data_IF_670546927660
#
_entry.id   IF_670546927660
#
_cell.length_a   1.000
_cell.length_b   1.000
_cell.length_c   1.000
_cell.angle_alpha   90.00
_cell.angle_beta   90.00
_cell.angle_gamma   90.00
#
_symmetry.space_group_name_H-M   'P 1'
#
loop_
_entity.id
_entity.type
_entity.pdbx_description
1 polymer ?
#
# COMPACT_ATOMS: atom_id res chain seq x y z
N UNK A 1 20.76 -14.19 4.23
CA UNK A 1 21.21 -13.05 4.29
C UNK A 1 21.43 -13.08 5.70
N UNK A 2 22.36 -12.31 5.98
CA UNK A 2 22.55 -11.08 7.97
C UNK A 2 21.63 -10.53 7.98
N UNK A 3 20.87 -10.37 9.04
CA UNK A 3 20.22 -9.19 8.74
C UNK A 3 20.71 -7.80 9.65
N UNK A 4 21.01 -6.78 8.66
CA UNK A 4 21.62 -5.40 8.73
C UNK A 4 20.50 -4.42 9.04
N UNK A 5 21.12 -3.73 9.89
CA UNK A 5 20.57 -2.52 10.21
C UNK A 5 21.26 -1.17 10.33
N UNK A 6 21.41 -0.22 9.23
CA UNK A 6 22.10 0.70 8.95
C UNK A 6 21.30 2.44 9.86
N UNK A 7 21.41 3.00 10.14
CA UNK A 7 21.39 4.42 10.50
C UNK A 7 22.25 6.00 10.40
N UNK A 8 21.92 6.62 9.51
CA UNK A 8 22.81 7.69 8.82
C UNK A 8 22.26 8.73 8.54
N UNK A 9 23.12 9.95 7.38
CA UNK A 9 22.51 10.53 6.97
C UNK A 9 23.65 10.55 5.43
N UNK A 10 23.09 10.31 4.54
CA UNK A 10 23.90 10.33 3.22
C UNK A 10 23.86 11.87 2.03
N UNK A 11 22.26 11.97 2.34
CA UNK A 11 21.33 13.30 1.44
C UNK A 11 21.70 14.55 2.11
N UNK A 12 23.45 14.94 1.93
CA UNK A 12 23.70 16.33 2.94
C UNK A 12 23.58 17.29 1.29
N UNK A 13 23.64 16.92 0.23
CA UNK A 13 23.44 18.18 -0.90
C UNK A 13 22.06 18.01 -1.85
N UNK A 14 21.42 17.38 -1.48
CA UNK A 14 19.99 16.94 -1.69
C UNK A 14 19.65 15.53 -3.26
N UNK A 15 21.21 14.95 -2.86
CA UNK A 15 21.13 13.88 -4.27
C UNK A 15 21.46 12.43 -3.30
N UNK A 16 21.40 12.52 -1.68
CA UNK A 16 21.56 11.09 -1.28
C UNK A 16 20.35 10.45 -0.71
N UNK A 17 20.10 9.55 -0.94
CA UNK A 17 18.70 8.61 0.13
C UNK A 17 19.53 7.35 0.94
N UNK A 18 18.70 6.74 1.95
CA UNK A 18 18.58 5.76 2.99
C UNK A 18 18.86 4.25 1.85
N UNK A 19 18.71 4.08 0.56
CA UNK A 19 19.11 3.15 -0.14
C UNK A 19 20.79 3.10 -0.66
N UNK A 20 21.57 4.72 -0.10
CA UNK A 20 22.92 4.75 -0.49
C UNK A 20 23.62 4.46 0.91
N UNK A 21 22.63 4.33 2.27
CA UNK A 21 23.85 3.12 3.43
C UNK A 21 24.36 2.46 3.12
N UNK A 22 25.53 2.55 3.66
CA UNK A 22 26.71 1.14 3.69
C UNK A 22 27.04 1.12 5.08
N UNK A 23 27.60 0.06 5.27
CA UNK A 23 28.89 -0.32 6.55
C UNK A 23 29.26 0.86 6.67
N UNK A 24 30.02 0.93 5.45
CA UNK A 24 30.98 2.26 5.36
C UNK A 24 30.87 4.02 6.27
N UNK A 25 29.70 4.54 5.26
CA UNK A 25 29.18 5.72 5.65
C UNK A 25 28.22 5.85 6.61
N UNK A 26 27.44 4.36 7.30
CA UNK A 26 26.21 4.67 8.39
C UNK A 26 26.53 5.31 9.20
N UNK A 27 26.32 6.20 10.07
CA UNK A 27 26.53 6.39 11.49
C UNK A 27 26.38 5.56 12.92
N UNK A 28 25.66 4.82 12.36
CA UNK A 28 25.55 3.20 13.58
C UNK A 28 25.37 1.86 12.55
N UNK A 29 25.96 0.97 13.01
CA UNK A 29 25.79 0.23 12.20
C UNK A 29 25.50 -1.07 13.42
N UNK A 30 24.52 -2.04 12.84
CA UNK A 30 23.98 -3.55 12.80
C UNK A 30 24.06 -4.15 12.50
N UNK A 31 25.08 -5.28 12.16
CA UNK A 31 24.94 -6.94 11.39
C UNK A 31 24.84 -7.70 12.70
N UNK A 32 23.99 -8.75 11.93
CA UNK A 32 22.97 -9.80 12.92
C UNK A 32 22.24 -9.21 14.01
N UNK A 33 22.56 -9.72 15.33
CA UNK A 33 22.09 -8.98 16.27
C UNK A 33 22.96 -8.24 17.47
N UNK A 34 21.95 -7.13 17.93
CA UNK A 34 22.42 -6.20 18.74
C UNK A 34 21.85 -4.99 18.89
N UNK A 35 22.43 -4.51 20.26
CA UNK A 35 21.59 -3.17 20.25
C UNK A 35 22.45 -1.92 20.31
N UNK A 36 21.97 -0.96 20.48
CA UNK A 36 22.69 0.47 20.75
C UNK A 36 21.51 1.72 21.26
N UNK A 37 21.67 1.47 22.78
CA UNK A 37 20.08 2.38 23.28
C UNK A 37 20.84 3.72 23.53
N UNK A 38 19.80 5.22 23.45
CA UNK A 38 20.19 5.98 24.15
C UNK A 38 21.33 7.14 23.51
N UNK A 39 22.14 6.47 22.56
CA UNK A 39 22.87 7.41 22.12
C UNK A 39 22.83 8.17 21.15
N UNK A 40 22.53 9.15 21.70
CA UNK A 40 22.50 10.91 21.80
C UNK A 40 20.67 10.88 20.68
N UNK A 41 20.00 10.16 21.58
CA UNK A 41 18.70 9.72 21.28
C UNK A 41 18.08 8.96 19.79
N UNK A 42 19.18 7.93 19.74
CA UNK A 42 18.87 7.17 18.67
C UNK A 42 18.50 5.37 19.67
N UNK A 43 17.74 4.85 19.38
CA UNK A 43 17.35 3.42 20.24
C UNK A 43 17.55 2.57 18.73
N UNK A 44 18.55 1.69 18.97
CA UNK A 44 18.38 0.60 17.63
C UNK A 44 18.48 -0.78 18.02
N UNK A 45 18.07 -1.72 18.05
CA UNK A 45 17.67 -3.39 17.92
C UNK A 45 17.48 -4.18 17.40
N UNK A 46 18.15 -4.83 16.56
CA UNK A 46 18.07 -6.19 15.90
C UNK A 46 18.52 -7.80 16.81
N UNK A 47 17.44 -8.40 16.84
CA UNK A 47 17.51 -9.25 17.72
C UNK A 47 16.85 -10.63 16.69
N UNK A 48 17.75 -11.18 17.43
CA UNK A 48 17.49 -12.87 17.20
C UNK A 48 17.22 -13.86 17.94
N UNK A 49 15.72 -14.17 18.49
CA UNK A 49 15.03 -15.05 19.42
C UNK A 49 14.61 -14.15 20.20
N UNK A 50 13.46 -14.51 21.13
CA UNK A 50 13.01 -14.67 22.31
C UNK A 50 12.71 -15.58 23.29
N UNK A 51 12.43 -15.61 24.39
CA UNK A 51 12.74 -16.39 25.33
C UNK A 51 11.30 -17.09 24.84
N UNK A 52 10.24 -16.96 24.06
CA UNK A 52 9.09 -17.55 23.57
C UNK A 52 8.78 -17.56 22.26
N UNK A 53 9.83 -17.00 21.30
CA UNK A 53 9.87 -17.33 20.16
C UNK A 53 11.48 -17.45 19.37
N UNK A 54 11.97 -18.57 19.85
CA UNK A 54 13.62 -18.67 19.46
C UNK A 54 14.56 -18.12 18.32
N UNK A 55 13.60 -18.01 17.60
CA UNK A 55 13.98 -18.39 16.02
C UNK A 55 13.48 -17.05 15.33
N UNK A 56 12.55 -15.96 16.15
CA UNK A 56 11.76 -14.75 16.00
C UNK A 56 12.83 -13.56 15.51
N UNK A 57 12.99 -13.00 14.11
CA UNK A 57 14.08 -11.96 14.07
C UNK A 57 12.90 -10.54 13.93
N UNK A 58 13.72 -9.87 14.87
CA UNK A 58 13.07 -8.18 15.08
C UNK A 58 14.35 -7.00 15.08
N UNK A 59 13.22 -6.13 14.56
CA UNK A 59 14.54 -4.80 13.98
C UNK A 59 13.72 -3.57 14.30
N UNK A 60 13.74 -3.12 15.66
CA UNK A 60 13.24 -1.88 16.30
C UNK A 60 14.73 -0.94 15.93
N UNK A 61 14.20 0.29 15.44
CA UNK A 61 14.94 1.75 14.88
C UNK A 61 13.82 2.77 15.22
N UNK A 62 14.68 3.81 16.61
CA UNK A 62 13.74 4.77 16.36
C UNK A 62 14.58 6.16 16.81
N UNK A 63 14.21 7.02 16.69
CA UNK A 63 14.73 8.23 16.90
C UNK A 63 13.83 9.30 17.58
N UNK A 64 14.04 9.84 18.97
CA UNK A 64 13.73 10.95 19.58
C UNK A 64 12.96 12.29 19.14
N UNK A 65 13.32 12.37 18.14
CA UNK A 65 12.79 13.26 17.39
C UNK A 65 13.20 13.44 15.78
N UNK A 66 12.44 13.85 15.00
CA UNK A 66 12.30 13.69 13.22
C UNK A 66 13.05 14.61 13.22
N UNK A 67 13.64 14.26 11.83
CA UNK A 67 15.06 15.09 11.03
C UNK A 67 16.19 14.84 11.96
N UNK A 68 16.30 14.18 12.94
CA UNK A 68 17.82 14.17 13.25
C UNK A 68 19.31 14.50 12.79
N UNK A 69 19.55 15.13 13.08
CA UNK A 69 20.76 15.43 12.43
C UNK A 69 22.19 14.43 12.29
N UNK A 70 22.18 13.91 11.56
CA UNK A 70 23.16 12.33 11.09
C UNK A 70 22.40 11.17 11.36
N UNK A 71 21.39 11.10 11.32
CA UNK A 71 20.76 9.80 11.98
C UNK A 71 19.48 10.39 11.04
N UNK A 72 19.13 10.94 9.84
CA UNK A 72 17.61 11.13 9.21
C UNK A 72 17.34 9.79 8.65
N UNK A 73 18.49 8.71 8.14
CA UNK A 73 18.06 7.84 7.20
C UNK A 73 18.23 6.39 7.98
N UNK A 74 17.28 5.62 7.18
CA UNK A 74 17.82 4.39 8.09
C UNK A 74 17.28 2.84 6.69
N UNK A 75 18.41 2.18 6.63
CA UNK A 75 17.77 0.93 6.08
C UNK A 75 18.25 -0.43 6.47
N UNK A 76 17.30 -1.43 6.21
CA UNK A 76 17.13 -2.86 6.88
C UNK A 76 17.16 -3.63 5.48
N UNK A 77 18.01 -5.06 5.98
CA UNK A 77 18.15 -5.54 4.83
C UNK A 77 18.10 -6.78 5.21
N UNK A 78 17.43 -7.76 4.53
CA UNK A 78 17.87 -9.91 5.15
C UNK A 78 16.59 -9.84 5.29
N UNK A 79 16.41 -11.20 5.94
CA UNK A 79 15.25 -11.90 6.61
C UNK A 79 14.93 -11.56 7.89
N UNK A 80 14.19 -11.06 7.81
CA UNK A 80 13.47 -10.09 8.99
C UNK A 80 11.91 -10.70 9.46
N UNK A 81 11.26 -11.03 10.36
CA UNK A 81 10.11 -11.61 10.81
C UNK A 81 9.10 -9.57 10.92
N UNK A 82 9.83 -9.37 11.92
CA UNK A 82 9.27 -7.94 12.23
C UNK A 82 10.04 -6.86 12.66
N UNK A 83 9.59 -5.51 11.79
CA UNK A 83 10.25 -4.10 12.08
C UNK A 83 9.36 -2.89 12.47
N UNK A 84 9.94 -2.43 13.24
CA UNK A 84 9.42 -1.29 13.71
C UNK A 84 10.70 0.22 13.43
N UNK A 85 10.08 1.32 12.09
CA UNK A 85 10.70 2.23 12.15
C UNK A 85 10.37 3.36 12.51
N UNK A 86 10.67 4.28 13.69
CA UNK A 86 10.19 5.44 13.68
C UNK A 86 11.07 6.88 13.90
N UNK A 87 10.46 7.74 13.30
CA UNK A 87 10.86 9.23 13.14
C UNK A 87 12.37 9.69 12.29
N UNK A 88 12.35 8.56 11.18
CA UNK A 88 13.11 8.96 9.82
C UNK A 88 12.75 9.51 9.00
N UNK A 89 13.48 11.11 8.50
CA UNK A 89 13.20 11.11 7.21
C UNK A 89 12.68 10.61 5.99
N UNK A 90 13.61 9.35 5.95
CA UNK A 90 14.37 8.39 4.83
C UNK A 90 14.37 7.29 5.08
N UNK A 91 13.32 6.23 4.46
CA UNK A 91 13.65 4.72 4.94
C UNK A 91 13.98 3.52 3.47
N UNK A 92 14.81 2.52 3.71
CA UNK A 92 14.94 1.77 2.91
C UNK A 92 14.96 0.47 3.31
N UNK A 93 13.58 -0.37 3.14
CA UNK A 93 13.83 -1.91 3.40
C UNK A 93 13.97 -2.33 2.09
N UNK A 94 14.58 -3.49 2.13
CA UNK A 94 14.85 -4.58 2.08
C UNK A 94 14.82 -6.01 1.90
N UNK A 95 13.79 -6.63 2.41
CA UNK A 95 13.44 -7.61 3.37
C UNK A 95 13.36 -9.16 2.26
N UNK A 96 13.46 -10.20 2.47
CA UNK A 96 13.29 -11.38 1.79
C UNK A 96 12.97 -12.63 2.52
N UNK A 97 11.61 -12.20 3.36
CA UNK A 97 11.21 -13.26 4.31
C UNK A 97 10.16 -13.84 3.27
N UNK A 98 10.44 -15.33 3.34
CA UNK A 98 9.33 -16.31 2.60
C UNK A 98 8.20 -16.71 3.37
N UNK A 99 8.11 -16.14 5.00
CA UNK A 99 7.01 -16.21 5.69
C UNK A 99 6.17 -15.38 5.96
N UNK A 100 6.50 -14.15 5.73
CA UNK A 100 6.02 -12.40 5.53
C UNK A 100 6.43 -11.77 6.60
N UNK A 101 7.09 -10.28 6.37
CA UNK A 101 7.07 -9.77 7.56
C UNK A 101 6.27 -8.56 8.33
N UNK A 102 5.67 -8.57 9.14
CA UNK A 102 5.05 -7.55 9.78
C UNK A 102 6.02 -5.92 9.75
N UNK A 103 6.12 -5.26 9.28
CA UNK A 103 6.66 -3.72 8.98
C UNK A 103 5.50 -2.54 9.81
N UNK A 104 6.06 -1.98 10.80
CA UNK A 104 5.10 -0.39 11.03
C UNK A 104 6.17 0.78 10.71
N UNK A 105 6.00 1.50 9.94
CA UNK A 105 6.75 2.77 9.70
C UNK A 105 5.91 4.00 9.87
N UNK A 106 6.81 4.52 11.16
CA UNK A 106 5.83 5.74 11.69
C UNK A 106 7.22 7.36 11.50
N UNK A 107 6.36 8.22 11.01
CA UNK A 107 6.16 9.27 10.78
C UNK A 107 7.76 9.31 9.29
N UNK A 108 7.45 8.89 8.39
CA UNK A 108 8.48 8.54 7.27
C UNK A 108 8.16 9.52 6.17
N UNK A 109 9.42 10.60 5.55
CA UNK A 109 8.60 11.01 4.50
C UNK A 109 8.98 10.72 3.03
N UNK A 110 9.55 9.64 3.17
CA UNK A 110 10.05 9.01 1.91
C UNK A 110 10.52 7.34 2.06
N UNK A 111 10.29 7.02 1.44
CA UNK A 111 10.84 5.31 1.23
C UNK A 111 10.69 4.74 0.18
N UNK A 112 11.71 3.41 0.19
CA UNK A 112 11.68 2.05 -0.43
C UNK A 112 11.16 1.40 0.25
N UNK A 113 10.68 0.19 -0.48
CA UNK A 113 10.30 -1.04 0.76
C UNK A 113 9.95 -1.94 -0.45
N UNK A 114 10.80 -3.20 -0.51
CA UNK A 114 11.03 -4.32 -1.09
C UNK A 114 10.36 -5.46 0.37
N UNK A 115 10.00 -7.08 -0.12
CA UNK A 115 9.67 -7.76 0.58
C UNK A 115 9.40 -9.00 -0.13
N UNK A 116 9.30 -10.14 0.59
CA UNK A 116 10.05 -11.60 0.24
C UNK A 116 8.33 -11.87 -0.19
N UNK A 117 8.21 -13.33 -0.64
CA UNK A 117 7.06 -14.33 -0.86
C UNK A 117 6.23 -14.84 0.01
N UNK A 118 5.98 -14.14 1.27
CA UNK A 118 5.09 -14.54 2.07
C UNK A 118 4.58 -13.27 2.63
N UNK A 119 3.12 -13.69 3.55
CA UNK A 119 2.21 -12.73 3.83
C UNK A 119 2.64 -11.57 4.17
N UNK A 120 3.05 -10.23 3.69
CA UNK A 120 3.47 -8.83 4.31
C UNK A 120 2.12 -8.13 4.64
N UNK A 121 2.72 -7.39 6.07
CA UNK A 121 1.88 -6.33 6.51
C UNK A 121 3.00 -5.35 6.69
N UNK A 122 2.44 -4.21 6.22
CA UNK A 122 3.13 -2.72 5.65
C UNK A 122 2.40 -1.83 6.44
N UNK A 123 2.39 -1.34 7.49
CA UNK A 123 1.86 -0.01 7.98
C UNK A 123 2.45 0.94 7.87
N UNK A 124 2.28 2.35 7.22
CA UNK A 124 3.20 3.51 7.21
C UNK A 124 2.76 4.53 6.98
N UNK A 125 2.90 5.11 7.91
CA UNK A 125 2.52 6.61 8.69
C UNK A 125 3.10 7.79 8.18
N UNK A 126 2.80 8.59 7.65
CA UNK A 126 3.92 9.81 6.01
C UNK A 126 3.60 10.80 6.80
N UNK A 127 4.63 11.36 7.29
CA UNK A 127 5.24 12.59 7.69
C UNK A 127 6.24 13.58 6.89
N UNK A 128 5.73 14.94 6.51
CA UNK A 128 6.51 15.40 5.76
C UNK A 128 6.68 16.62 6.55
N UNK A 129 8.09 17.65 6.09
CA UNK A 129 8.61 18.81 7.18
C UNK A 129 7.29 20.22 7.27
N UNK A 130 6.07 19.90 6.17
CA UNK A 130 5.53 21.23 6.05
C UNK A 130 4.51 20.88 4.62
N UNK A 131 3.41 21.93 4.17
CA UNK A 131 2.84 21.61 3.19
C UNK A 131 3.27 22.10 1.89
N UNK A 132 4.61 21.99 1.58
CA UNK A 132 5.09 22.92 0.22
C UNK A 132 6.53 21.67 0.25
N UNK A 133 6.94 20.63 0.82
CA UNK A 133 7.33 19.25 -0.02
C UNK A 133 6.77 18.43 -0.39
N UNK A 134 7.41 17.90 -1.52
CA UNK A 134 7.15 16.63 -2.08
C UNK A 134 7.23 15.36 -1.00
N UNK A 135 5.98 14.39 -0.85
CA UNK A 135 6.71 12.84 -0.28
C UNK A 135 6.73 12.16 -1.46
N UNK A 136 7.70 11.10 -0.92
CA UNK A 136 7.30 9.53 -2.46
C UNK A 136 7.67 8.45 -1.38
N UNK A 137 7.03 7.40 -1.79
CA UNK A 137 7.00 6.34 -1.34
C UNK A 137 6.82 5.32 -2.88
N UNK A 138 8.01 4.41 -2.54
CA UNK A 138 7.77 2.99 -3.62
C UNK A 138 8.01 1.86 -2.93
N UNK A 139 6.60 0.92 -3.04
CA UNK A 139 6.42 -0.13 -2.40
C UNK A 139 6.21 -1.35 -3.44
N UNK A 140 7.76 -2.41 -3.15
CA UNK A 140 7.03 -3.50 -4.74
C UNK A 140 7.12 -5.00 -3.27
N UNK A 141 6.12 -5.24 -3.23
CA UNK A 141 5.85 -6.71 -2.46
C UNK A 141 5.84 -7.69 -3.55
N UNK A 142 6.10 -8.73 -2.98
CA UNK A 142 6.55 -9.81 -3.56
C UNK A 142 5.49 -10.83 -3.54
N UNK A 143 5.33 -12.25 -3.36
CA UNK A 143 4.06 -12.60 -3.64
C UNK A 143 3.47 -13.24 -1.78
N UNK A 144 2.28 -13.27 -2.26
CA UNK A 144 1.63 -14.25 -0.56
C UNK A 144 0.65 -12.92 -0.66
N UNK A 145 -0.24 -12.95 0.44
CA UNK A 145 -1.74 -12.39 0.41
C UNK A 145 -1.04 -11.05 1.40
N UNK A 146 -0.67 -10.20 0.60
CA UNK A 146 0.21 -8.72 1.40
C UNK A 146 -0.73 -7.57 1.49
N UNK A 147 -0.93 -7.01 3.09
CA UNK A 147 -1.91 -5.60 3.43
C UNK A 147 -0.84 -4.48 3.62
N UNK A 148 -1.29 -3.60 3.01
CA UNK A 148 -0.59 -2.48 2.42
C UNK A 148 -1.69 -1.13 3.24
N UNK A 149 -1.00 -0.37 4.22
CA UNK A 149 -1.69 0.19 4.58
C UNK A 149 -0.85 1.59 5.15
N UNK A 150 -1.60 2.65 4.45
CA UNK A 150 -1.19 4.38 4.97
C UNK A 150 -1.86 5.28 5.14
N UNK A 151 -1.47 5.94 6.63
CA UNK A 151 -1.99 7.13 7.24
C UNK A 151 -1.01 8.37 7.28
N UNK A 152 -1.98 9.74 7.19
CA UNK A 152 -1.78 10.63 7.24
C UNK A 152 -0.97 10.87 8.72
N UNK A 153 0.06 11.26 9.02
CA UNK A 153 0.43 11.79 10.12
C UNK A 153 0.49 13.57 10.10
N UNK A 154 1.29 13.81 8.93
CA UNK A 154 0.97 15.10 8.48
C UNK A 154 1.60 15.21 7.04
N UNK A 155 0.70 15.86 6.05
CA UNK A 155 0.88 16.43 4.77
C UNK A 155 0.85 15.22 3.28
N UNK A 156 0.07 14.06 3.51
CA UNK A 156 0.09 13.15 2.86
C UNK A 156 -0.74 13.41 1.75
N UNK A 157 -1.23 14.81 1.01
CA UNK A 157 -1.84 15.15 -0.07
C UNK A 157 -0.79 15.57 -0.80
N UNK A 158 1.03 15.40 -0.69
CA UNK A 158 1.74 16.01 -1.36
C UNK A 158 2.54 14.62 -1.57
N UNK A 159 2.08 13.00 -1.33
CA UNK A 159 2.84 12.20 -1.04
C UNK A 159 2.08 11.44 -2.69
N UNK A 160 3.25 11.11 -3.75
CA UNK A 160 3.44 10.14 -4.38
C UNK A 160 3.45 8.71 -4.49
N UNK A 161 3.26 7.98 -4.87
CA UNK A 161 2.94 6.85 -4.05
C UNK A 161 3.28 6.10 -5.36
N UNK A 162 3.89 4.61 -5.79
CA UNK A 162 4.62 3.74 -6.56
C UNK A 162 3.89 2.43 -5.79
N UNK A 163 2.96 1.83 -6.00
CA UNK A 163 2.98 0.54 -5.20
C UNK A 163 2.76 -0.61 -6.20
N UNK A 164 3.35 -1.88 -6.08
CA UNK A 164 2.74 -3.05 -6.54
C UNK A 164 2.80 -3.54 -5.61
N UNK A 165 1.38 -4.68 -5.15
CA UNK A 165 1.33 -5.13 -4.57
C UNK A 165 1.71 -7.23 -4.72
N UNK A 166 2.19 -7.13 -6.35
CA UNK A 166 2.67 -8.90 -6.67
C UNK A 166 2.12 -9.78 -6.80
N UNK A 167 1.69 -10.80 -6.31
CA UNK A 167 1.69 -12.34 -6.45
C UNK A 167 0.55 -12.64 -5.34
N UNK A 168 -0.59 -12.32 -5.33
CA UNK A 168 -1.79 -13.40 -4.25
C UNK A 168 -3.00 -12.27 -4.12
N UNK A 169 -3.66 -12.58 -2.77
CA UNK A 169 -4.52 -12.13 -2.75
C UNK A 169 -4.32 -10.28 -1.81
N UNK A 170 -4.22 -9.72 -2.45
CA UNK A 170 -3.38 -8.25 -1.67
C UNK A 170 -4.73 -7.38 -1.53
N UNK A 171 -4.85 -6.61 -0.21
CA UNK A 171 -5.19 -5.60 0.35
C UNK A 171 -4.40 -4.42 0.04
N UNK A 172 -5.04 -3.09 -0.66
CA UNK A 172 -4.21 -1.99 -0.40
C UNK A 172 -5.39 -0.40 0.33
N UNK A 173 -5.21 -0.60 1.58
CA UNK A 173 -6.29 0.53 1.77
C UNK A 173 -5.38 2.13 2.17
N UNK A 174 -5.60 3.22 1.42
CA UNK A 174 -5.04 4.55 1.49
C UNK A 174 -6.21 5.28 1.97
N UNK A 175 -7.23 4.76 2.68
CA UNK A 175 -8.00 6.34 3.24
C UNK A 175 -7.61 6.38 4.13
N UNK A 176 -6.53 6.13 4.87
CA UNK A 176 -6.13 6.62 5.77
C UNK A 176 -5.10 8.27 5.33
N UNK A 177 -4.98 8.61 4.08
CA UNK A 177 -4.38 9.60 3.65
C UNK A 177 -5.71 10.66 3.27
N UNK A 178 -4.94 11.93 2.90
CA UNK A 178 -5.39 13.34 2.15
C UNK A 178 -5.44 13.09 0.81
N UNK A 179 -6.59 13.73 0.43
CA UNK A 179 -6.71 13.87 -1.44
C UNK A 179 -5.57 14.37 -2.27
N UNK A 180 -4.97 13.94 -2.99
CA UNK A 180 -3.76 14.62 -3.41
C UNK A 180 -4.17 15.87 -4.09
N UNK A 181 -2.49 16.62 -3.68
CA UNK A 181 -2.75 18.25 -4.34
C UNK A 181 -2.83 17.94 -5.97
N UNK A 182 -3.00 19.27 -6.66
CA UNK A 182 -3.13 18.58 -8.01
C UNK A 182 -1.44 18.67 -8.36
N UNK A 183 -1.14 17.37 -9.53
CA UNK A 183 0.19 17.09 -10.25
C UNK A 183 1.07 15.99 -9.30
N UNK A 184 0.09 15.75 -8.19
CA UNK A 184 1.04 14.72 -7.36
C UNK A 184 0.06 13.34 -8.02
N UNK A 185 0.89 12.43 -8.15
CA UNK A 185 0.76 11.04 -8.87
C UNK A 185 0.47 9.91 -7.86
N UNK A 186 -0.53 9.07 -7.90
CA UNK A 186 -0.17 8.11 -6.93
C UNK A 186 -0.51 6.41 -8.20
N UNK A 187 -0.05 5.72 -8.17
CA UNK A 187 0.27 4.53 -8.98
C UNK A 187 -0.25 3.69 -8.04
N UNK A 188 -1.17 2.54 -8.52
CA UNK A 188 -0.95 1.55 -7.41
C UNK A 188 -1.45 0.39 -8.39
N UNK A 189 -1.13 -0.69 -8.17
CA UNK A 189 -1.24 -2.37 -8.90
C UNK A 189 -1.29 -3.04 -7.90
N UNK A 190 -2.03 -3.80 -7.85
CA UNK A 190 -2.94 -5.09 -7.08
C UNK A 190 -2.05 -6.48 -7.50
N UNK A 191 -2.03 -6.10 -9.24
CA UNK A 191 -1.06 -7.76 -9.73
C UNK A 191 -1.25 -8.26 -10.41
N UNK A 192 -1.25 -9.97 -9.48
CA UNK A 192 -2.17 -11.22 -9.72
C UNK A 192 -2.70 -11.81 -9.01
N UNK A 193 -3.86 -11.93 -8.67
CA UNK A 193 -4.43 -12.54 -7.90
C UNK A 193 -6.35 -11.83 -7.59
N UNK A 194 -7.04 -12.34 -6.68
CA UNK A 194 -7.58 -11.22 -6.17
C UNK A 194 -7.27 -10.31 -5.04
N UNK A 195 -7.39 -9.06 -5.92
CA UNK A 195 -6.92 -8.28 -5.47
C UNK A 195 -8.06 -6.90 -4.35
N UNK A 196 -8.23 -6.46 -3.49
CA UNK A 196 -8.87 -5.19 -3.25
C UNK A 196 -8.03 -4.11 -3.20
N UNK A 197 -8.87 -2.99 -3.56
CA UNK A 197 -8.29 -1.82 -3.41
C UNK A 197 -9.49 -1.04 -2.22
N UNK A 198 -9.08 -0.19 -1.08
CA UNK A 198 -10.03 0.41 -0.20
C UNK A 198 -9.64 1.90 -0.64
N UNK A 199 -10.77 2.18 -1.30
CA UNK A 199 -10.49 3.92 -2.06
C UNK A 199 -10.98 4.93 -0.93
N UNK A 200 -9.95 5.65 -0.90
CA UNK A 200 -10.41 6.86 0.25
C UNK A 200 -11.29 8.42 -0.76
N UNK A 201 -12.16 8.05 -2.17
CA UNK A 201 -12.78 9.01 -2.83
C UNK A 201 -11.43 9.58 -3.80
N UNK A 202 -10.30 9.76 -3.40
CA UNK A 202 -9.43 10.38 -4.31
C UNK A 202 -9.31 10.22 -5.84
N UNK A 203 -10.23 10.81 -6.61
CA UNK A 203 -9.96 10.24 -8.13
C UNK A 203 -8.36 10.73 -8.47
N UNK A 204 -7.56 11.03 -8.04
CA UNK A 204 -6.24 11.33 -8.83
C UNK A 204 -5.48 9.81 -8.91
N UNK A 205 -5.81 9.08 -8.32
CA UNK A 205 -5.09 7.74 -8.04
C UNK A 205 -5.82 6.69 -9.45
N UNK A 206 -4.21 6.60 -10.16
CA UNK A 206 -4.24 5.65 -11.14
C UNK A 206 -4.31 4.21 -10.65
N UNK A 207 -5.28 3.46 -10.53
CA UNK A 207 -4.87 1.92 -10.27
C UNK A 207 -5.58 0.77 -10.95
N UNK A 208 -4.62 -0.35 -11.09
CA UNK A 208 -5.03 -1.31 -11.56
C UNK A 208 -5.08 -2.60 -11.39
N UNK A 209 -5.31 -3.75 -11.72
CA UNK A 209 -5.79 -4.92 -11.56
C UNK A 209 -5.78 -5.45 -10.27
N UNK A 210 -7.60 -5.14 -9.93
CA UNK A 210 -8.16 -5.06 -8.99
C UNK A 210 -9.57 -5.51 -9.03
N UNK A 211 -10.07 -6.79 -8.23
CA UNK A 211 -11.24 -7.36 -8.12
C UNK A 211 -12.35 -6.89 -7.66
N UNK A 212 -11.75 -6.10 -6.51
CA UNK A 212 -12.84 -5.35 -5.28
C UNK A 212 -12.47 -3.83 -5.08
N UNK A 213 -13.05 -2.77 -5.67
CA UNK A 213 -13.11 -1.60 -4.92
C UNK A 213 -14.24 -1.57 -3.91
N UNK A 214 -13.39 -1.31 -2.82
CA UNK A 214 -14.34 -0.66 -1.76
C UNK A 214 -13.85 1.09 -1.55
N UNK A 215 -14.76 0.99 -0.80
CA UNK A 215 -14.93 2.95 0.10
C UNK A 215 -15.34 2.50 1.12
N UNK A 216 -14.89 3.72 2.61
CA UNK A 216 -15.52 4.11 3.67
C UNK A 216 -17.16 4.15 3.69
N UNK A 217 -17.22 3.89 4.42
CA UNK A 217 -19.07 3.93 4.60
C UNK A 217 -19.68 4.77 4.22
N UNK A 218 -20.68 5.02 3.18
CA UNK A 218 -21.69 5.84 2.84
C UNK A 218 -21.18 6.63 1.63
N UNK A 219 -20.02 6.48 1.25
CA UNK A 219 -18.96 7.21 0.72
C UNK A 219 -19.29 6.95 -1.19
N UNK A 220 -19.13 7.47 -1.83
CA UNK A 220 -19.40 7.21 -3.82
C UNK A 220 -17.74 7.15 -4.47
N UNK A 221 -18.20 5.73 -5.61
CA UNK A 221 -16.93 5.61 -5.98
C UNK A 221 -16.76 5.97 -7.52
N UNK A 222 -16.35 7.17 -7.68
CA UNK A 222 -15.90 7.61 -9.51
C UNK A 222 -15.05 6.59 -10.08
N UNK A 223 -15.35 6.12 -11.01
CA UNK A 223 -14.61 5.32 -12.27
C UNK A 223 -14.52 6.12 -13.46
N UNK A 224 -13.90 5.28 -14.30
CA UNK A 224 -13.83 5.77 -15.94
C UNK A 224 -13.61 4.71 -16.88
N UNK A 225 -14.19 4.89 -18.17
CA UNK A 225 -13.74 3.35 -18.69
C UNK A 225 -12.38 2.66 -18.60
N UNK A 226 -11.47 3.62 -18.51
CA UNK A 226 -10.07 3.21 -18.47
C UNK A 226 -9.86 2.50 -16.81
N UNK A 227 -10.20 2.65 -16.20
CA UNK A 227 -10.82 2.16 -14.43
C UNK A 227 -11.34 0.63 -14.87
N UNK A 228 -12.04 0.62 -15.50
CA UNK A 228 -12.98 -0.42 -15.71
C UNK A 228 -12.40 -1.66 -17.08
N UNK A 229 -11.88 -0.97 -17.89
CA UNK A 229 -10.34 -1.30 -18.77
C UNK A 229 -9.58 -2.02 -17.64
N UNK A 230 -8.50 -1.76 -17.24
CA UNK A 230 -7.71 -2.00 -16.18
C UNK A 230 -7.95 -2.55 -14.88
N UNK A 231 -8.96 -3.34 -15.05
CA UNK A 231 -9.70 -3.50 -13.12
C UNK A 231 -10.97 -4.74 -13.13
N UNK A 232 -10.69 -5.53 -12.76
CA UNK A 232 -11.91 -6.52 -12.89
C UNK A 232 -11.73 -7.65 -13.59
N UNK A 233 -12.49 -9.11 -13.21
CA UNK A 233 -12.03 -10.51 -13.50
C UNK A 233 -13.02 -10.41 -14.89
N UNK A 234 -12.31 -10.52 -16.13
CA UNK A 234 -12.90 -11.12 -17.53
C UNK A 234 -14.13 -12.22 -17.06
N UNK A 235 -14.63 -12.77 -16.09
CA UNK A 235 -15.43 -13.72 -15.74
C UNK A 235 -16.61 -13.02 -15.49
N UNK A 236 -16.08 -12.00 -14.18
CA UNK A 236 -17.44 -11.92 -13.44
C UNK A 236 -17.27 -10.56 -13.54
N UNK A 237 -16.74 -9.84 -13.74
CA UNK A 237 -16.40 -7.63 -13.71
C UNK A 237 -15.71 -7.63 -12.46
N UNK A 238 -15.86 -6.48 -12.38
CA UNK A 238 -15.40 -5.76 -11.11
C UNK A 238 -16.32 -5.64 -9.84
N UNK A 239 -16.54 -5.83 -8.64
CA UNK A 239 -16.75 -5.78 -7.29
C UNK A 239 -16.71 -4.47 -6.99
N UNK A 240 -17.89 -3.42 -6.91
CA UNK A 240 -17.82 -2.19 -5.79
C UNK A 240 -18.80 -1.88 -4.43
N UNK A 241 -17.95 -2.60 -3.97
CA UNK A 241 -18.38 -2.38 -2.41
C UNK A 241 -18.54 -0.82 -2.04
N UNK A 242 -19.45 -0.20 -2.00
CA UNK A 242 -19.33 1.43 -1.78
C UNK A 242 -20.88 1.55 -1.76
N UNK A 243 -21.29 2.50 -1.42
CA UNK A 243 -23.12 3.15 -1.88
C UNK A 243 -23.36 3.19 -2.93
N UNK A 244 -22.50 3.77 -3.24
CA UNK A 244 -22.81 4.56 -4.78
C UNK A 244 -21.55 3.71 -5.65
N UNK A 245 -22.29 4.66 -7.22
CA UNK A 245 -20.73 4.31 -7.75
C UNK A 245 -21.05 5.41 -9.12
N UNK A 246 -20.57 6.03 -9.95
CA UNK A 246 -20.19 6.83 -11.18
C UNK A 246 -19.41 6.26 -12.44
N UNK A 247 -19.94 6.11 -13.28
CA UNK A 247 -18.55 5.94 -14.16
C UNK A 247 -18.92 6.60 -15.48
N UNK A 248 -17.80 7.61 -15.40
CA UNK A 248 -17.46 9.00 -16.49
C UNK A 248 -17.44 8.15 -17.77
N UNK A 249 -18.70 9.60 -18.59
CA UNK A 249 -18.27 8.85 -19.63
C UNK A 249 -18.80 8.03 -20.42
N UNK A 250 -20.13 7.27 -19.68
CA UNK A 250 -21.14 6.02 -20.00
C UNK A 250 -21.90 6.26 -20.89
N UNK A 251 -22.34 5.65 -21.78
CA UNK A 251 -23.34 6.01 -22.58
C UNK A 251 -24.80 5.48 -21.69
N UNK A 252 -24.75 4.47 -21.17
CA UNK A 252 -26.10 3.79 -20.38
C UNK A 252 -25.36 2.52 -19.04
N UNK A 253 -26.10 2.36 -18.54
CA UNK A 253 -26.37 1.21 -17.69
C UNK A 253 -27.83 0.64 -17.84
N UNK A 254 -27.31 -0.89 -17.92
CA UNK A 254 -28.65 -2.04 -17.73
C UNK A 254 -28.39 -2.81 -16.84
N UNK A 255 -29.43 -2.48 -15.72
CA UNK A 255 -29.24 -4.17 -14.63
C UNK A 255 -29.61 -5.20 -15.18
N UNK A 256 -29.01 -6.26 -14.86
CA UNK A 256 -28.90 -7.90 -14.82
C UNK A 256 -28.67 -8.90 -13.98
N UNK A 257 -29.33 -10.03 -14.06
CA UNK A 257 -28.85 -10.66 -12.98
C UNK A 257 -28.28 -11.69 -12.54
N UNK A 258 -27.55 -11.34 -11.19
CA UNK A 258 -26.49 -12.42 -10.87
C UNK A 258 -26.73 -13.81 -11.78
N UNK A 259 -25.10 -14.40 -12.32
CA UNK A 259 -25.72 -16.07 -12.29
C UNK A 259 -25.00 -16.62 -11.53
N UNK A 260 -24.97 -18.32 -11.68
CA UNK A 260 -24.87 -18.41 -10.45
C UNK A 260 -23.27 -18.82 -9.92
N UNK A 261 -22.36 -18.13 -11.03
CA UNK A 261 -21.16 -18.18 -10.77
C UNK A 261 -20.94 -16.90 -10.10
N UNK A 262 -21.96 -15.58 -10.21
CA UNK A 262 -21.59 -14.38 -9.85
C UNK A 262 -21.81 -14.62 -8.75
N UNK A 263 -22.65 -15.15 -7.83
CA UNK A 263 -23.22 -15.38 -6.63
C UNK A 263 -22.15 -16.40 -5.96
N UNK A 264 -21.64 -17.34 -6.66
CA UNK A 264 -20.29 -18.18 -6.02
C UNK A 264 -19.17 -17.40 -5.43
N UNK A 265 -18.87 -16.43 -6.89
CA UNK A 265 -17.29 -15.46 -6.85
C UNK A 265 -18.22 -14.26 -5.59
N UNK A 266 -19.03 -13.84 -5.22
CA UNK A 266 -19.55 -12.90 -4.47
C UNK A 266 -19.32 -13.50 -3.06
N UNK A 267 -19.86 -14.82 -2.66
CA UNK A 267 -19.61 -15.95 -1.50
C UNK A 267 -18.12 -16.15 -1.45
N UNK A 268 -17.53 -16.32 -2.36
CA UNK A 268 -16.06 -16.53 -2.08
C UNK A 268 -15.23 -15.04 -1.21
N UNK A 269 -15.82 -14.23 -2.09
CA UNK A 269 -15.20 -13.06 -1.28
C UNK A 269 -15.98 -12.81 0.16
N UNK A 270 -16.45 -13.83 0.23
CA UNK A 270 -17.53 -13.01 1.70
C UNK A 270 -18.66 -12.12 1.58
N UNK A 271 -19.11 -11.87 0.91
CA UNK A 271 -20.17 -10.97 0.45
C UNK A 271 -21.84 -11.77 0.40
N UNK A 272 -22.45 -11.64 0.62
CA UNK A 272 -24.11 -11.93 1.10
C UNK A 272 -24.54 -11.47 -0.33
N UNK A 273 -24.44 -12.54 -1.18
CA UNK A 273 -24.87 -12.54 -2.96
C UNK A 273 -25.93 -11.98 -3.55
N UNK A 274 -27.02 -11.84 -2.63
CA UNK A 274 -28.48 -11.67 -2.55
C UNK A 274 -28.75 -10.00 -2.37
N UNK A 275 -27.25 -9.39 -1.82
CA UNK A 275 -27.62 -7.63 -1.50
C UNK A 275 -26.61 -7.22 -2.56
N UNK A 276 -26.39 -8.45 -3.53
CA UNK A 276 -26.27 -7.35 -5.08
C UNK A 276 -26.99 -7.56 -6.34
N UNK A 277 -26.67 -6.83 -7.32
CA UNK A 277 -26.90 -6.76 -8.64
C UNK A 277 -25.58 -6.96 -9.61
N UNK A 278 -26.08 -7.12 -10.39
CA UNK A 278 -24.61 -6.88 -12.03
C UNK A 278 -25.33 -5.89 -12.96
N UNK A 279 -24.34 -5.03 -12.66
CA UNK A 279 -24.62 -3.82 -13.98
C UNK A 279 -23.91 -4.35 -15.16
N UNK A 280 -24.37 -4.20 -15.75
CA UNK A 280 -23.87 -3.74 -17.45
C UNK A 280 -23.45 -2.31 -18.27
N UNK A 281 -22.21 -2.03 -17.97
CA UNK A 281 -21.72 -0.31 -18.42
C UNK A 281 -21.41 -0.48 -19.86
N UNK A 282 -21.83 -0.06 -20.95
CA UNK A 282 -21.41 0.32 -22.11
C UNK A 282 -20.92 2.01 -22.71
N UNK A 283 -19.92 1.96 -23.67
CA UNK A 283 -19.61 3.35 -23.81
C UNK A 283 -20.35 4.39 -24.75
N UNK A 284 -20.84 3.04 -25.41
CA UNK A 284 -21.80 4.20 -26.47
C UNK A 284 -23.62 3.95 -26.40
N UNK A 285 -24.27 4.25 -26.37
CA UNK A 285 -25.64 4.55 -26.21
C UNK A 285 -26.46 3.88 -27.94
N UNK A 286 -25.49 4.06 -29.24
CA UNK A 286 -26.10 3.75 -30.16
C UNK A 286 -25.77 2.26 -30.69
N UNK A 287 -23.98 2.46 -30.62
CA UNK A 287 -23.13 0.83 -31.11
C UNK A 287 -22.29 1.02 -29.83
N UNK A 288 -22.62 -0.11 -29.03
CA UNK A 288 -21.84 -0.40 -28.11
C UNK A 288 -20.33 -1.13 -28.46
N UNK A 289 -19.24 -0.26 -28.62
CA UNK A 289 -17.88 -1.22 -29.04
C UNK A 289 -17.21 -1.61 -27.35
N UNK A 290 -17.31 -1.14 -26.04
CA UNK A 290 -16.81 -2.05 -24.78
C UNK A 290 -18.25 -2.20 -23.97
N UNK A 291 -18.11 -3.26 -23.51
CA UNK A 291 -19.16 -3.89 -22.42
C UNK A 291 -18.61 -4.31 -20.96
N UNK A 292 -18.38 -3.54 -20.08
CA UNK A 292 -18.35 -3.95 -18.96
C UNK A 292 -19.44 -4.78 -18.03
N UNK A 293 -18.65 -5.72 -16.96
CA UNK A 293 -19.73 -6.07 -15.63
C UNK A 293 -18.76 -5.58 -14.55
N UNK A 294 -20.33 -4.99 -14.04
CA UNK A 294 -19.94 -4.49 -12.33
C UNK A 294 -21.04 -5.28 -11.41
N UNK A 295 -20.20 -5.70 -10.31
CA UNK A 295 -21.19 -6.24 -9.19
C UNK A 295 -21.44 -5.77 -8.04
N UNK A 296 -22.70 -4.70 -7.46
CA UNK A 296 -22.33 -3.88 -6.79
C UNK A 296 -23.74 -4.05 -5.75
N UNK A 297 -24.06 -3.64 -4.70
CA UNK A 297 -25.14 -3.65 -3.80
C UNK A 297 -26.83 -3.13 -4.87
N UNK A 298 -27.63 -3.50 -4.26
CA UNK A 298 -29.37 -3.21 -4.82
C UNK A 298 -29.62 -2.40 -3.94
N UNK A 299 -28.76 -1.09 -4.31
CA UNK A 299 -28.77 -0.07 -3.90
C UNK A 299 -29.96 0.41 -5.44
N UNK A 300 -31.07 1.53 -4.64
CA UNK A 300 -31.87 2.47 -5.32
C UNK A 300 -31.28 3.16 -6.57
N UNK A 301 -29.98 3.13 -6.49
CA UNK A 301 -29.15 3.90 -7.69
C UNK A 301 -28.66 3.47 -8.98
N UNK A 302 -30.00 4.21 -10.09
CA UNK A 302 -30.03 4.64 -11.03
C UNK A 302 -30.69 6.01 -11.25
#
# INVERSE_FOLDING_TARGET
MTMTLLVGTTNTDGTGSAENLTIDNATQVIEGAGVSHGVWGVDLESLIGTPYSPDEKLIDASLVSWNKHGYKEVKVEGNVDSIYLSNFVDVHVAVNNDSGTSMFIENAKRGHIETGSGDDLIGLFVQSNNNIWSNHFTIDTGAGNDEIYLWDTEGSHRTSLNINAGNGDDLVDITGLQNADQGVTRVIDGGEGLDVFVHGGDASVDFKNFEVIQSSYGEHVELTFDDLNKNGNTEHGLVIDAASFHVEGTGYMEEGTLSHSDKAYLRELGYASEDFVKIWVFDDYLMPDEVHAVLTYDIDAF
#
